data_IF_412097998095
#
_entry.id   IF_412097998095
#
_cell.length_a   1.000
_cell.length_b   1.000
_cell.length_c   1.000
_cell.angle_alpha   90.00
_cell.angle_beta   90.00
_cell.angle_gamma   90.00
#
_symmetry.space_group_name_H-M   'P 1'
#
loop_
_entity.id
_entity.type
_entity.pdbx_description
1 polymer ?
#
# COMPACT_ATOMS: atom_id res chain seq x y z
N UNK A 1 -4.65 2.39 19.54
CA UNK A 1 -4.12 1.99 18.56
C UNK A 1 -2.53 2.46 19.06
N UNK A 2 -2.13 3.56 19.49
CA UNK A 2 -0.66 3.15 20.14
C UNK A 2 -0.54 2.75 20.89
N UNK A 3 -1.12 2.29 22.08
CA UNK A 3 -1.24 1.71 23.00
C UNK A 3 -0.63 -0.33 22.63
N UNK A 4 -1.43 -0.45 21.95
CA UNK A 4 -1.29 -1.61 21.39
C UNK A 4 0.27 -1.64 20.21
N UNK A 5 0.64 -0.61 19.47
CA UNK A 5 1.69 -0.61 18.81
C UNK A 5 2.95 -0.74 19.55
N UNK A 6 3.01 0.10 21.12
CA UNK A 6 3.68 -0.13 22.04
C UNK A 6 4.05 -1.88 22.65
N UNK A 7 2.83 -1.94 23.00
CA UNK A 7 2.59 -2.98 23.92
C UNK A 7 2.77 -4.96 22.97
N UNK A 8 2.67 -4.79 21.77
CA UNK A 8 2.08 -6.23 20.95
C UNK A 8 3.38 -6.59 20.77
N UNK A 9 3.71 -7.73 21.03
CA UNK A 9 4.84 -8.73 20.73
C UNK A 9 4.99 -8.71 19.21
N UNK A 10 3.78 -8.39 18.43
CA UNK A 10 4.24 -8.49 17.08
C UNK A 10 4.13 -7.10 16.36
N UNK A 11 4.95 -6.71 14.87
CA UNK A 11 4.96 -5.82 14.48
C UNK A 11 3.48 -5.58 14.07
N UNK A 12 2.94 -4.32 14.08
CA UNK A 12 1.71 -3.88 13.96
C UNK A 12 1.96 -2.81 12.73
N UNK A 13 0.70 -3.03 11.57
CA UNK A 13 0.42 -2.42 10.50
C UNK A 13 -0.78 -1.78 10.50
N UNK A 14 -0.88 -0.13 10.21
CA UNK A 14 -2.07 0.60 9.53
C UNK A 14 -2.33 0.09 8.66
N UNK A 15 -3.55 0.00 8.41
CA UNK A 15 -4.37 0.44 7.13
C UNK A 15 -5.16 1.23 6.75
N UNK A 16 -6.88 0.60 7.26
CA UNK A 16 -8.30 1.31 7.28
C UNK A 16 -7.24 3.00 8.07
N UNK A 17 -7.12 2.60 9.08
CA UNK A 17 -6.69 3.82 9.49
C UNK A 17 -6.25 4.72 9.19
N UNK A 18 -6.01 5.44 8.04
CA UNK A 18 -5.48 5.88 6.91
C UNK A 18 -6.17 6.50 6.29
N UNK A 19 -7.65 6.02 5.75
CA UNK A 19 -8.67 6.63 5.06
C UNK A 19 -8.96 7.58 5.10
N UNK A 20 -9.21 8.71 4.52
CA UNK A 20 -9.31 10.18 4.66
C UNK A 20 -8.53 11.48 5.37
N UNK A 21 -7.33 10.86 5.98
CA UNK A 21 -6.48 11.91 6.23
C UNK A 21 -5.41 11.93 4.88
N UNK A 22 -5.72 12.98 4.85
CA UNK A 22 -5.05 13.89 3.47
C UNK A 22 -4.01 14.94 3.76
N UNK A 23 -4.45 15.41 5.13
CA UNK A 23 -3.26 16.21 5.65
C UNK A 23 -2.07 16.17 5.72
N UNK A 24 -0.89 16.59 4.84
CA UNK A 24 0.63 16.17 5.26
C UNK A 24 1.12 16.51 6.95
N UNK A 25 0.11 17.18 7.72
CA UNK A 25 1.17 17.74 8.94
C UNK A 25 0.04 16.37 9.60
N UNK A 26 -1.02 16.32 9.38
CA UNK A 26 -2.02 15.12 10.37
C UNK A 26 -1.07 13.62 9.78
N UNK A 27 -0.65 13.36 8.93
CA UNK A 27 -0.20 12.48 8.59
C UNK A 27 0.76 12.04 9.41
N UNK A 28 1.85 13.01 9.79
CA UNK A 28 3.12 12.79 10.19
C UNK A 28 2.80 13.13 11.88
N UNK A 29 1.65 13.67 12.24
CA UNK A 29 1.41 13.78 13.78
C UNK A 29 0.93 12.49 14.24
N UNK A 30 -0.08 11.88 13.66
CA UNK A 30 -0.44 9.98 13.91
C UNK A 30 0.53 9.64 13.75
N UNK A 31 1.17 9.55 12.54
CA UNK A 31 2.43 8.54 12.58
C UNK A 31 3.12 8.19 14.05
N UNK A 32 3.31 9.75 14.35
CA UNK A 32 4.35 10.01 15.82
C UNK A 32 3.83 9.77 16.73
N UNK A 33 2.14 9.80 17.08
CA UNK A 33 1.56 9.53 17.89
C UNK A 33 1.54 7.44 18.39
N UNK A 34 0.82 7.05 17.19
CA UNK A 34 0.48 5.43 16.70
C UNK A 34 1.81 4.52 16.67
N UNK A 35 2.98 4.89 16.44
CA UNK A 35 3.81 4.64 16.38
C UNK A 35 4.29 2.97 15.28
N UNK A 36 3.66 3.03 14.44
CA UNK A 36 3.16 1.46 13.75
C UNK A 36 4.25 1.08 13.53
N UNK A 37 4.68 -0.29 12.90
CA UNK A 37 6.11 -0.93 12.62
C UNK A 37 5.72 -0.78 10.66
N UNK A 38 4.46 -0.77 10.73
CA UNK A 38 4.23 -0.57 9.14
C UNK A 38 2.98 -0.32 8.93
N UNK A 39 2.84 0.94 7.37
CA UNK A 39 1.84 1.23 7.11
C UNK A 39 1.29 0.30 5.73
N UNK A 40 0.20 0.10 5.54
CA UNK A 40 -0.58 -0.60 4.22
C UNK A 40 -1.02 0.36 3.32
N UNK A 41 -0.48 0.20 2.02
CA UNK A 41 -1.16 1.74 1.36
C UNK A 41 -2.16 1.08 -0.11
N UNK A 42 -3.33 1.53 0.03
CA UNK A 42 -4.18 1.46 -1.19
C UNK A 42 -4.46 2.94 -2.13
N UNK A 43 -3.88 3.19 -3.34
CA UNK A 43 -4.05 4.07 -3.62
C UNK A 43 -5.33 4.68 -4.59
N UNK A 44 -6.15 3.62 -3.95
CA UNK A 44 -7.80 3.95 -4.43
C UNK A 44 -8.59 4.43 -3.03
N UNK A 45 -7.64 4.17 -2.47
CA UNK A 45 -8.30 4.90 -0.60
C UNK A 45 -7.39 5.54 0.34
N UNK A 46 -6.65 5.47 -0.26
CA UNK A 46 -5.45 6.56 0.52
C UNK A 46 -4.74 8.14 -0.19
N UNK A 47 -5.91 8.33 -1.36
CA UNK A 47 -5.51 9.70 -1.81
C UNK A 47 -4.55 10.00 -3.02
N UNK A 48 -4.72 8.23 -4.19
CA UNK A 48 -4.41 8.21 -4.78
C UNK A 48 -3.13 8.22 -4.95
N UNK A 49 -2.07 8.41 -6.40
CA UNK A 49 -0.77 7.67 -6.12
C UNK A 49 -0.06 8.60 -5.04
N UNK A 50 -0.46 10.09 -5.65
CA UNK A 50 0.28 11.48 -4.74
C UNK A 50 -0.28 11.37 -3.32
N UNK A 51 -0.90 10.59 -2.62
CA UNK A 51 -1.35 10.61 -1.12
C UNK A 51 -0.58 9.63 -0.20
N UNK A 52 -0.75 8.52 -1.58
CA UNK A 52 0.27 7.41 -1.23
C UNK A 52 2.14 7.70 -0.96
N UNK A 53 2.69 8.34 -2.12
CA UNK A 53 3.87 8.76 -2.26
C UNK A 53 4.04 9.68 -0.76
N UNK A 54 3.00 10.80 -0.46
CA UNK A 54 3.02 11.44 0.70
C UNK A 54 3.19 10.53 2.32
N UNK A 55 2.55 9.85 2.22
CA UNK A 55 2.41 8.47 3.31
C UNK A 55 3.84 7.96 3.24
N UNK A 56 4.33 6.86 1.97
CA UNK A 56 5.55 6.65 2.14
C UNK A 56 6.90 7.45 2.75
N UNK A 57 7.06 8.87 1.89
CA UNK A 57 7.53 9.89 2.33
C UNK A 57 7.87 10.10 4.02
N UNK A 58 6.45 10.23 4.95
CA UNK A 58 6.27 10.38 6.14
C UNK A 58 6.80 9.65 6.89
N UNK A 59 6.29 8.53 6.61
CA UNK A 59 6.84 7.07 6.83
C UNK A 59 8.36 6.72 7.34
N UNK A 60 8.41 7.03 5.80
CA UNK A 60 10.35 7.07 5.58
C UNK A 60 10.96 7.51 6.78
N UNK A 61 10.69 9.02 6.92
CA UNK A 61 10.92 9.79 7.94
C UNK A 61 11.06 9.29 9.68
N UNK A 62 10.14 8.38 9.89
CA UNK A 62 10.37 8.19 11.14
C UNK A 62 10.59 6.88 11.42
N UNK A 63 10.92 6.21 10.33
CA UNK A 63 11.57 4.97 10.02
C UNK A 63 10.49 3.61 10.10
N UNK A 64 9.52 4.05 9.42
CA UNK A 64 8.45 3.21 9.48
C UNK A 64 7.83 2.55 8.13
N UNK A 65 8.14 1.02 8.51
CA UNK A 65 7.69 0.28 6.54
C UNK A 65 6.43 0.62 6.33
N UNK A 66 6.51 0.53 4.85
CA UNK A 66 5.17 0.59 3.82
C UNK A 66 5.13 -0.37 2.74
N UNK A 67 4.07 -1.05 2.56
CA UNK A 67 3.41 -1.82 1.64
C UNK A 67 2.36 -1.20 0.70
N UNK A 68 2.57 -1.55 -0.60
CA UNK A 68 1.00 -1.22 -1.92
C UNK A 68 0.37 -2.23 -1.52
N UNK A 69 -0.86 -2.31 -1.25
CA UNK A 69 -1.59 -3.77 -1.69
C UNK A 69 -3.02 -2.44 -2.54
N UNK A 70 -3.83 -3.42 -3.46
CA UNK A 70 -5.09 -3.00 -3.89
C UNK A 70 -6.09 -3.50 -2.71
N UNK A 71 -6.97 -2.69 -3.19
CA UNK A 71 -8.74 -2.15 -3.16
C UNK A 71 -9.55 -3.70 -3.74
N UNK A 72 -10.84 -3.34 -3.74
CA UNK A 72 -11.06 -4.33 -4.55
C UNK A 72 -11.29 -3.32 -6.23
N UNK A 73 -10.17 -4.11 -6.76
CA UNK A 73 -9.62 -3.13 -8.24
C UNK A 73 -9.98 -3.95 -9.74
N UNK A 74 -10.42 -3.44 -10.77
CA UNK A 74 -10.10 -3.97 -11.40
C UNK A 74 -8.88 -3.95 -12.45
N UNK A 75 -8.94 -5.30 -12.97
CA UNK A 75 -7.50 -5.61 -13.74
C UNK A 75 -6.74 -3.93 -14.35
N UNK A 76 -7.44 -2.77 -14.90
CA UNK A 76 -6.65 -1.83 -14.75
C UNK A 76 -6.62 -1.36 -14.10
N UNK A 77 -7.09 -1.45 -12.66
CA UNK A 77 -6.66 -0.35 -11.67
C UNK A 77 -5.36 -0.85 -11.15
N UNK A 78 -5.50 -2.19 -11.25
CA UNK A 78 -4.54 -3.63 -10.56
C UNK A 78 -3.16 -3.00 -11.65
N UNK A 79 -3.45 -3.17 -12.58
CA UNK A 79 -2.18 -2.30 -13.66
C UNK A 79 -1.28 -1.29 -13.18
N UNK A 80 -2.23 -0.32 -13.09
CA UNK A 80 -1.76 1.26 -12.86
C UNK A 80 -0.97 0.88 -10.87
N UNK A 81 -1.62 0.27 -10.20
CA UNK A 81 -0.81 0.07 -8.86
C UNK A 81 0.42 -0.83 -9.13
N UNK A 82 0.33 -1.78 -10.03
CA UNK A 82 1.73 -2.30 -10.32
C UNK A 82 2.69 -1.61 -10.65
N UNK A 83 2.53 -0.73 -11.71
CA UNK A 83 3.55 0.10 -12.35
C UNK A 83 3.82 1.27 -10.96
N UNK A 84 3.27 1.67 -10.20
CA UNK A 84 3.33 2.54 -9.16
C UNK A 84 3.95 1.77 -8.41
N UNK A 85 3.99 0.99 -7.63
CA UNK A 85 4.91 -0.20 -6.26
C UNK A 85 5.86 0.13 -7.55
N UNK A 86 6.05 -0.84 -8.55
CA UNK A 86 7.78 -0.65 -9.23
C UNK A 86 8.46 0.42 -9.52
N UNK A 87 7.80 1.65 -9.45
CA UNK A 87 8.43 3.03 -9.49
C UNK A 87 8.66 4.00 -7.80
N UNK A 88 8.12 3.28 -6.95
CA UNK A 88 8.07 3.63 -5.39
C UNK A 88 9.00 2.79 -5.27
N UNK A 89 9.58 1.47 -5.27
CA UNK A 89 10.20 0.44 -4.54
C UNK A 89 11.32 0.38 -5.21
N UNK A 90 10.97 0.47 -6.21
CA UNK A 90 12.50 0.22 -7.23
C UNK A 90 12.27 -1.13 -7.64
N UNK A 91 13.50 -1.85 -8.78
CA UNK A 91 13.10 -2.96 -9.38
C UNK A 91 13.71 -4.29 -8.42
N UNK A 92 13.95 -3.68 -7.16
CA UNK A 92 14.80 -4.41 -6.69
C UNK A 92 14.03 -4.89 -5.08
N UNK A 93 12.17 -5.30 -5.59
CA UNK A 93 11.46 -5.55 -4.13
C UNK A 93 11.35 -6.53 -3.44
N UNK A 94 12.39 -6.03 -2.09
CA UNK A 94 12.19 -7.00 -1.08
C UNK A 94 11.52 -7.78 -0.26
N UNK A 95 10.60 -6.90 -0.28
CA UNK A 95 9.03 -6.45 0.45
C UNK A 95 7.80 -7.45 0.01
N UNK A 96 7.11 -8.43 -0.15
CA UNK A 96 5.71 -8.89 -0.28
C UNK A 96 4.83 -7.72 -1.10
N UNK A 97 4.31 -7.11 -2.37
CA UNK A 97 3.39 -6.34 -2.50
C UNK A 97 1.86 -6.81 -2.31
N UNK A 98 0.97 -6.76 -2.04
CA UNK A 98 -0.34 -7.10 -2.02
C UNK A 98 -1.55 -7.04 -3.29
N UNK A 99 -1.06 -7.37 -4.53
CA UNK A 99 -1.52 -6.80 -5.58
C UNK A 99 -2.00 -8.64 -6.13
N UNK A 100 -2.87 -9.13 -5.33
CA UNK A 100 -3.38 -10.71 -5.55
C UNK A 100 -5.25 -10.51 -5.96
N UNK A 101 -5.51 -9.23 -5.86
CA UNK A 101 -6.76 -8.91 -6.29
C UNK A 101 -7.58 -9.04 -7.70
N UNK A 102 -6.99 -9.01 -8.46
CA UNK A 102 -7.38 -8.72 -10.15
C UNK A 102 -8.19 -10.20 -10.71
N UNK A 103 -8.41 -11.06 -9.87
CA UNK A 103 -9.07 -12.54 -10.17
C UNK A 103 -10.55 -12.11 -9.76
N UNK A 104 -10.86 -11.26 -9.09
CA UNK A 104 -12.20 -11.25 -8.47
C UNK A 104 -13.30 -10.97 -9.34
N UNK A 105 -13.01 -10.53 -10.80
CA UNK A 105 -13.75 -10.25 -11.70
C UNK A 105 -13.47 -11.29 -12.86
N UNK A 106 -14.92 -11.40 -13.80
CA UNK A 106 -15.00 -12.36 -14.91
C UNK A 106 -14.72 -11.66 -15.92
N UNK A 107 -15.31 -10.10 -16.14
CA UNK A 107 -15.43 -9.36 -17.35
C UNK A 107 -13.63 -8.32 -16.93
N UNK A 108 -12.92 -9.11 -16.92
CA UNK A 108 -11.81 -8.07 -17.25
C UNK A 108 -11.44 -7.64 -18.61
N UNK A 109 -10.88 -6.15 -18.73
CA UNK A 109 -10.74 -5.79 -20.21
C UNK A 109 -9.15 -6.40 -20.40
N UNK A 110 -8.45 -7.04 -21.45
CA UNK A 110 -7.28 -7.50 -21.49
C UNK A 110 -5.99 -6.68 -21.01
N UNK A 111 -5.20 -6.85 -20.15
CA UNK A 111 -4.29 -6.20 -20.06
C UNK A 111 -2.98 -6.86 -19.75
N UNK A 112 -1.77 -6.33 -19.85
CA UNK A 112 -0.21 -6.98 -19.92
C UNK A 112 -0.46 -7.46 -18.61
N UNK A 113 -0.63 -7.73 -17.35
CA UNK A 113 -0.58 -8.23 -16.25
C UNK A 113 -1.96 -9.79 -15.90
N UNK A 114 -0.92 -11.07 -15.85
CA UNK A 114 -1.50 -12.46 -15.59
C UNK A 114 -1.28 -12.59 -14.35
N UNK A 115 -1.64 -13.31 -13.41
CA UNK A 115 -1.56 -14.03 -12.47
C UNK A 115 -1.94 -15.40 -12.73
N UNK A 116 -0.07 -16.15 -12.73
CA UNK A 116 0.02 -17.77 -12.99
C UNK A 116 0.10 -17.92 -11.71
N UNK A 117 -0.31 -18.63 -10.73
CA UNK A 117 -0.62 -19.34 -9.55
C UNK A 117 0.04 -18.17 -8.69
N UNK A 118 1.02 -18.08 -8.27
CA UNK A 118 1.24 -17.29 -6.96
C UNK A 118 2.33 -15.76 -7.69
N UNK A 119 1.95 -15.96 -9.11
CA UNK A 119 2.80 -14.48 -9.43
C UNK A 119 1.89 -13.94 -10.45
N UNK A 120 2.50 -12.52 -10.48
CA UNK A 120 1.74 -11.98 -11.29
C UNK A 120 2.86 -11.07 -11.76
N UNK A 121 2.18 -11.39 -13.22
CA UNK A 121 3.40 -11.42 -14.83
C UNK A 121 3.04 -10.48 -15.25
N UNK A 122 3.73 -9.39 -16.21
CA UNK A 122 3.40 -8.31 -16.60
C UNK A 122 4.50 -8.58 -18.11
N UNK A 123 3.50 -8.68 -18.98
CA UNK A 123 3.69 -8.98 -20.47
C UNK A 123 3.37 -8.14 -21.49
#
# INVERSE_FOLDING_TARGET
>A
MAELCRESPLPIALDEELIGVNDPDIKGHMLNIIKPRYIILKPSLHGGMEGCREWIATAKEQGIGSWITSALESNIGLNAIAQFASDVYGPHITMPQGLGTGQLFTDNIPMPLTIVKDKLLCL
#
